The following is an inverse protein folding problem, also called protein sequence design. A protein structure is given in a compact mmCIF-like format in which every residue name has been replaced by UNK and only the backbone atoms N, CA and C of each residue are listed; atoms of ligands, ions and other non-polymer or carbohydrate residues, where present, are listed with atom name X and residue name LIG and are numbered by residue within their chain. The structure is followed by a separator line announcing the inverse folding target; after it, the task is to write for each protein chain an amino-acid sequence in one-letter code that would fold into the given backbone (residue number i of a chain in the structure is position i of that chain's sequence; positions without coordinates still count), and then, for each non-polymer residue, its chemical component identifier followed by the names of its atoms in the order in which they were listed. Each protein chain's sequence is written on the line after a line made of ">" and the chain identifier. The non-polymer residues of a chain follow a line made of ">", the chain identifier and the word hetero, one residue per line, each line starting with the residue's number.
data_IF_081889430517
#
_entry.id   IF_081889430517
#
_cell.length_a   1.000
_cell.length_b   1.000
_cell.length_c   1.000
_cell.angle_alpha   90.00
_cell.angle_beta   90.00
_cell.angle_gamma   90.00
#
_symmetry.space_group_name_H-M   'P 1'
#
loop_
_entity.id
_entity.type
_entity.pdbx_description
1 polymer ?
#
# COMPACT_ATOMS: atom_id res chain seq x y z
N UNK A 1 8.04 15.44 4.09
CA UNK A 1 9.05 14.41 4.48
C UNK A 1 10.11 14.19 3.59
N UNK A 2 11.66 13.86 4.27
CA UNK A 2 12.24 13.28 3.27
C UNK A 2 12.09 11.65 3.50
N UNK A 3 11.93 11.15 2.23
CA UNK A 3 11.68 9.61 2.36
C UNK A 3 13.20 8.99 1.85
N UNK A 4 14.25 9.73 1.34
CA UNK A 4 15.41 9.30 1.59
C UNK A 4 15.75 8.86 2.25
N UNK A 5 15.55 9.84 3.90
CA UNK A 5 16.68 8.96 5.23
C UNK A 5 16.10 7.91 5.38
N UNK A 6 14.52 7.34 4.56
CA UNK A 6 14.22 6.18 5.30
C UNK A 6 14.82 5.30 4.15
N UNK A 7 15.35 5.30 3.89
CA UNK A 7 15.67 4.12 2.32
C UNK A 7 17.06 3.73 2.60
N UNK A 8 17.44 3.04 3.12
CA UNK A 8 18.35 2.25 3.99
C UNK A 8 18.95 1.69 2.96
N UNK A 9 19.04 1.46 2.00
CA UNK A 9 19.55 0.22 1.03
C UNK A 9 19.03 -1.27 0.87
N UNK A 10 17.71 -1.27 1.65
CA UNK A 10 16.84 -1.78 1.96
C UNK A 10 16.65 -3.27 0.90
N UNK A 11 16.63 -2.83 -0.35
CA UNK A 11 16.34 -3.59 -1.63
C UNK A 11 14.56 -4.00 -1.97
N UNK A 12 13.79 -3.94 -0.66
CA UNK A 12 12.71 -3.84 -0.54
C UNK A 12 11.64 -2.63 -0.77
N UNK A 13 10.62 -2.20 -1.30
CA UNK A 13 10.08 -0.99 -0.97
C UNK A 13 8.63 -1.02 -1.45
N UNK A 14 7.64 -0.82 -0.64
CA UNK A 14 6.30 -0.85 -0.54
C UNK A 14 5.61 0.49 -0.82
N UNK A 15 5.35 0.71 -2.04
CA UNK A 15 4.35 1.67 -2.22
C UNK A 15 3.08 1.98 -1.75
N UNK A 16 2.56 2.46 -1.52
CA UNK A 16 0.78 2.68 -1.18
C UNK A 16 0.17 4.20 -1.38
N UNK A 17 -1.10 3.91 -2.42
CA UNK A 17 -1.87 5.57 -1.87
C UNK A 17 -3.39 4.80 -2.25
N UNK A 18 -3.61 5.35 -1.02
CA UNK A 18 -5.05 5.63 -1.00
C UNK A 18 -5.41 7.24 -0.66
N UNK A 19 -7.05 7.10 -1.47
CA UNK A 19 -7.82 8.05 -1.33
C UNK A 19 -9.20 8.15 -0.40
N UNK A 20 -9.70 8.71 -0.03
CA UNK A 20 -10.91 8.21 1.01
C UNK A 20 -11.52 9.32 1.20
N UNK A 21 -12.99 9.51 1.97
CA UNK A 21 -13.29 10.19 2.13
C UNK A 21 -13.09 10.34 3.30
N UNK A 22 -13.56 9.65 4.42
CA UNK A 22 -13.27 9.78 5.74
C UNK A 22 -12.44 8.90 6.23
N UNK A 23 -12.16 9.27 7.82
CA UNK A 23 -11.31 8.10 8.37
C UNK A 23 -11.63 6.52 8.68
N UNK A 24 -13.31 6.36 8.91
CA UNK A 24 -13.09 4.79 8.62
C UNK A 24 -12.99 4.35 7.29
N UNK A 25 -13.11 4.80 6.32
CA UNK A 25 -12.88 4.43 5.04
C UNK A 25 -11.35 3.97 4.93
N UNK A 26 -10.68 4.73 5.47
CA UNK A 26 -8.85 5.08 5.19
C UNK A 26 -9.20 3.31 6.61
N UNK A 27 -9.19 3.16 7.30
CA UNK A 27 -8.99 2.65 7.98
C UNK A 27 -9.37 0.77 7.77
N UNK A 28 -10.77 0.41 6.78
CA UNK A 28 -11.75 -0.33 5.71
C UNK A 28 -10.54 -0.78 4.88
N UNK A 29 -9.74 0.50 4.38
CA UNK A 29 -8.97 0.16 2.90
C UNK A 29 -7.66 0.14 3.58
N UNK A 30 -7.21 0.29 4.51
CA UNK A 30 -5.74 -0.32 5.23
C UNK A 30 -5.77 -1.90 5.56
N UNK A 31 -6.94 -2.35 6.33
CA UNK A 31 -7.49 -3.62 6.37
C UNK A 31 -7.31 -4.19 5.18
N UNK A 32 -8.02 -4.15 4.38
CA UNK A 32 -7.88 -4.67 2.65
C UNK A 32 -6.70 -4.80 2.00
N UNK A 33 -5.79 -3.64 2.36
CA UNK A 33 -4.41 -3.65 2.04
C UNK A 33 -3.56 -4.98 2.35
N UNK A 34 -3.60 -4.62 4.28
CA UNK A 34 -3.24 -6.01 4.92
C UNK A 34 -3.60 -7.38 4.79
N UNK A 35 -4.77 -8.03 4.02
CA UNK A 35 -5.90 -9.14 3.48
C UNK A 35 -4.54 -9.10 2.42
N UNK A 36 -4.73 -8.25 1.44
CA UNK A 36 -4.06 -8.81 -0.01
C UNK A 36 -2.72 -9.10 0.21
N UNK A 37 -2.11 -8.67 1.16
CA UNK A 37 -0.59 -8.84 1.41
C UNK A 37 -0.33 -10.44 2.25
N UNK A 38 -1.28 -10.29 3.12
CA UNK A 38 -1.24 -11.71 4.01
C UNK A 38 -1.58 -12.98 3.11
N UNK A 39 -1.73 -12.59 1.84
CA UNK A 39 -2.53 -13.60 0.76
C UNK A 39 -1.17 -13.82 -0.15
N UNK A 40 -0.54 -13.35 -0.45
CA UNK A 40 1.19 -13.08 -1.21
C UNK A 40 1.05 -12.15 -2.19
N UNK A 41 -0.55 -11.13 -2.35
CA UNK A 41 -0.40 -10.05 -3.35
C UNK A 41 1.20 -9.37 -3.66
N UNK A 42 1.46 -8.79 -4.24
CA UNK A 42 2.64 -7.80 -4.60
C UNK A 42 2.18 -6.62 -5.45
N UNK A 43 0.80 -6.73 -5.98
CA UNK A 43 0.58 -5.22 -6.54
C UNK A 43 -1.49 -5.88 -6.59
N UNK A 44 -1.49 -4.86 -6.25
CA UNK A 44 -3.25 -4.45 -6.10
C UNK A 44 -3.69 -3.30 -6.54
N UNK A 45 -4.76 -3.39 -7.23
CA UNK A 45 -5.70 -1.65 -7.08
C UNK A 45 -7.01 -2.12 -6.76
N UNK A 46 -8.29 -1.27 -6.16
CA UNK A 46 -9.67 -1.54 -5.62
C UNK A 46 -10.13 -0.47 -5.39
N UNK A 47 -11.10 -0.43 -5.60
CA UNK A 47 -12.09 1.05 -5.77
C UNK A 47 -13.31 0.76 -5.38
N UNK A 48 -14.12 1.33 -4.11
CA UNK A 48 -15.00 0.94 -3.94
C UNK A 48 -15.73 2.83 -3.90
N UNK A 49 -17.18 3.14 -3.23
CA UNK A 49 -17.95 4.29 -3.62
C UNK A 49 -17.31 5.36 -2.69
N UNK A 50 -16.47 4.55 -1.52
CA UNK A 50 -15.88 5.50 -0.55
C UNK A 50 -14.21 6.10 -0.67
N UNK A 51 -13.72 5.10 -0.77
CA UNK A 51 -12.19 4.94 -1.03
C UNK A 51 -11.84 4.01 -2.19
N UNK A 52 -10.80 4.65 -2.35
CA UNK A 52 -9.77 3.71 -3.59
C UNK A 52 -8.08 3.39 -2.94
N UNK A 53 -7.40 2.36 -3.35
CA UNK A 53 -5.95 2.41 -3.22
C UNK A 53 -5.45 1.43 -3.94
N UNK A 54 -3.97 1.73 -3.80
CA UNK A 54 -3.26 0.87 -5.33
C UNK A 54 -2.17 0.74 -4.21
N UNK A 55 -1.49 -0.47 -4.42
CA UNK A 55 -0.31 -0.66 -3.59
C UNK A 55 0.48 -1.57 -4.92
N UNK A 56 2.07 -1.14 -5.00
CA UNK A 56 3.00 -1.86 -5.10
C UNK A 56 4.13 -2.40 -4.49
N UNK A 57 4.59 -3.69 -4.47
CA UNK A 57 5.65 -4.05 -3.88
C UNK A 57 6.73 -4.53 -4.67
N UNK A 58 7.85 -3.55 -4.29
CA UNK A 58 9.35 -3.64 -5.63
C UNK A 58 10.10 -4.00 -4.20
N UNK A 59 10.96 -5.54 -4.89
CA UNK A 59 11.53 -6.11 -5.02
C UNK A 59 12.96 -5.89 -5.69
N UNK A 60 14.15 -5.68 -4.95
CA UNK A 60 15.25 -5.96 -5.64
C UNK A 60 15.23 -7.45 -6.42
N UNK A 61 15.47 -7.50 -7.80
CA UNK A 61 15.83 -8.36 -8.39
C UNK A 61 16.93 -9.31 -7.63
N UNK A 62 16.72 -10.37 -7.33
CA UNK A 62 18.17 -10.87 -7.16
C UNK A 62 18.48 -12.19 -8.06
#
# INVERSE_FOLDING_TARGET
>A
MNIDKYNKGAGNRFVLVITYDDADDLGEALQNVVDDIGVGKTLANEASDTYAYGFEIEGKAT
#
